data_IF_678844081003
#
_entry.id   IF_678844081003
#
_cell.length_a   1.000
_cell.length_b   1.000
_cell.length_c   1.000
_cell.angle_alpha   90.00
_cell.angle_beta   90.00
_cell.angle_gamma   90.00
#
_symmetry.space_group_name_H-M   'P 1'
#
loop_
_entity.id
_entity.type
_entity.pdbx_description
1 polymer ?
#
# COMPACT_ATOMS: atom_id res chain seq x y z
N UNK A 1 5.88 4.75 12.49
CA UNK A 1 4.42 4.19 12.59
C UNK A 1 4.25 3.07 12.02
N UNK A 2 4.62 2.06 13.17
CA UNK A 2 4.43 0.40 12.87
C UNK A 2 3.32 -0.10 11.33
N UNK A 3 3.66 -0.95 10.46
CA UNK A 3 2.63 -0.78 9.32
C UNK A 3 2.26 0.44 8.09
N UNK A 4 3.09 1.28 8.75
CA UNK A 4 2.46 2.79 7.56
C UNK A 4 3.29 2.56 5.91
N UNK A 5 4.39 2.01 5.46
CA UNK A 5 4.11 1.43 4.01
C UNK A 5 3.80 0.52 3.93
N UNK A 6 3.37 -0.81 4.26
CA UNK A 6 1.94 -1.22 3.39
C UNK A 6 0.64 -0.92 3.84
N UNK A 7 0.62 -0.09 4.73
CA UNK A 7 -0.98 1.08 4.41
C UNK A 7 -0.55 2.08 3.72
N UNK A 8 0.49 2.55 3.09
CA UNK A 8 0.61 3.05 2.22
C UNK A 8 0.30 2.48 0.82
N UNK A 9 0.80 1.58 0.70
CA UNK A 9 0.81 0.41 -0.64
C UNK A 9 -0.99 0.52 -0.97
N UNK A 10 -1.73 0.17 0.67
CA UNK A 10 -3.43 0.36 0.31
C UNK A 10 -4.13 1.32 -0.05
N UNK A 11 -3.37 2.23 0.71
CA UNK A 11 -4.28 3.74 -0.01
C UNK A 11 -4.27 4.31 -1.14
N UNK A 12 -2.75 4.19 -1.65
CA UNK A 12 -2.24 4.61 -3.25
C UNK A 12 -3.16 4.37 -4.16
N UNK A 13 -4.02 2.95 -3.63
CA UNK A 13 -4.92 2.59 -4.94
C UNK A 13 -5.99 3.46 -4.71
N UNK A 14 -6.37 4.09 -3.89
CA UNK A 14 -7.86 4.36 -3.58
C UNK A 14 -7.74 5.97 -4.45
N UNK A 15 -7.54 5.92 -5.14
CA UNK A 15 -7.90 7.28 -6.00
C UNK A 15 -6.47 8.57 -6.14
N UNK A 16 -6.42 9.37 -7.43
CA UNK A 16 -5.03 10.16 -7.59
C UNK A 16 -6.71 11.47 -7.94
N UNK A 17 -5.74 12.71 -7.87
CA UNK A 17 -6.39 13.58 -8.41
C UNK A 17 -7.04 13.97 -9.61
N UNK A 18 -6.67 13.65 -10.58
CA UNK A 18 -7.13 13.23 -12.05
C UNK A 18 -8.03 12.01 -12.16
N UNK A 19 -8.12 10.90 -11.26
CA UNK A 19 -8.54 9.88 -10.99
C UNK A 19 -9.59 9.66 -9.55
N UNK A 20 -10.60 10.45 -9.43
CA UNK A 20 -10.56 10.76 -7.52
C UNK A 20 -11.93 9.63 -7.46
N UNK A 21 -12.15 9.12 -8.53
CA UNK A 21 -13.18 7.37 -7.67
C UNK A 21 -12.19 6.46 -6.78
N UNK A 22 -12.45 6.15 -5.84
CA UNK A 22 -11.35 5.24 -4.49
C UNK A 22 -11.44 3.62 -5.61
N UNK A 23 -12.02 3.24 -6.69
CA UNK A 23 -11.68 2.22 -7.21
C UNK A 23 -11.81 2.23 -8.99
N UNK A 24 -11.25 3.56 -9.26
CA UNK A 24 -11.03 4.16 -10.59
C UNK A 24 -10.03 2.75 -11.18
N UNK A 25 -8.89 2.69 -10.72
CA UNK A 25 -7.88 1.96 -11.15
C UNK A 25 -8.54 0.36 -11.00
N UNK A 26 -8.71 0.09 -10.17
CA UNK A 26 -9.46 -1.64 -9.92
C UNK A 26 -10.43 -1.92 -10.70
N UNK A 27 -11.48 -0.55 -10.96
CA UNK A 27 -12.64 -1.11 -11.89
C UNK A 27 -12.10 -0.90 -13.41
N UNK A 28 -11.18 -0.21 -13.58
CA UNK A 28 -11.01 -0.15 -15.18
C UNK A 28 -10.09 -1.52 -15.66
N UNK A 29 -9.44 -2.02 -14.66
CA UNK A 29 -8.31 -3.41 -14.84
C UNK A 29 -9.61 -4.53 -14.99
N UNK A 30 -10.27 -4.63 -14.20
CA UNK A 30 -11.62 -5.40 -14.14
C UNK A 30 -12.51 -5.45 -15.38
N UNK A 31 -12.67 -4.31 -15.67
CA UNK A 31 -13.43 -4.44 -16.81
C UNK A 31 -12.74 -4.55 -18.15
N UNK A 32 -11.77 -4.24 -18.11
CA UNK A 32 -11.16 -4.93 -19.16
C UNK A 32 -10.37 -5.93 -19.63
N UNK A 33 -10.71 -7.30 -18.51
CA UNK A 33 -10.34 -8.45 -18.56
C UNK A 33 -8.98 -8.74 -17.66
N UNK A 34 -8.82 -7.40 -16.88
CA UNK A 34 -7.32 -7.66 -15.86
C UNK A 34 -7.40 -8.12 -14.52
N UNK A 35 -6.38 -8.15 -14.28
CA UNK A 35 -5.98 -8.09 -13.19
C UNK A 35 -4.94 -7.20 -12.18
N UNK A 36 -5.47 -6.89 -11.03
CA UNK A 36 -4.06 -5.89 -10.15
C UNK A 36 -3.80 -6.67 -9.09
N UNK A 37 -2.94 -6.14 -8.51
CA UNK A 37 -1.99 -6.28 -7.41
C UNK A 37 -0.90 -6.05 -6.69
N UNK A 38 -0.71 -5.50 -5.42
CA UNK A 38 0.69 -5.07 -4.72
C UNK A 38 0.89 -5.86 -3.62
N UNK A 39 2.03 -5.62 -3.42
CA UNK A 39 2.98 -6.51 -1.82
C UNK A 39 3.71 -5.57 -1.43
N UNK A 40 3.94 -5.07 0.27
CA UNK A 40 4.96 -4.64 0.75
C UNK A 40 6.23 -5.86 1.42
N UNK A 41 7.12 -5.31 1.20
CA UNK A 41 8.26 -6.19 1.69
C UNK A 41 9.09 -5.59 2.89
N UNK A 42 10.11 -5.75 3.76
CA UNK A 42 10.95 -4.69 4.40
C UNK A 42 11.69 -3.87 3.42
N UNK A 43 12.09 -3.71 2.03
CA UNK A 43 12.77 -3.02 1.74
C UNK A 43 12.39 -2.10 -0.02
N UNK A 44 11.14 -2.91 -0.81
CA UNK A 44 10.34 -2.67 -1.50
C UNK A 44 8.53 -2.64 -1.39
N UNK A 45 7.96 -1.78 -2.22
CA UNK A 45 7.03 -1.97 -2.21
C UNK A 45 6.24 -2.05 -3.76
N UNK A 46 5.84 -2.89 -4.29
CA UNK A 46 5.44 -3.56 -5.61
C UNK A 46 4.05 -3.80 -6.00
N UNK A 47 3.69 -2.73 -7.20
CA UNK A 47 2.85 -2.96 -7.87
C UNK A 47 2.37 -3.99 -9.13
N UNK A 48 1.60 -4.32 -9.54
CA UNK A 48 1.40 -5.17 -10.79
C UNK A 48 0.02 -5.11 -11.47
N UNK A 49 0.05 -5.00 -13.00
CA UNK A 49 -1.64 -5.52 -13.12
C UNK A 49 -0.85 -6.14 -14.70
N UNK A 50 -2.06 -6.65 -15.32
CA UNK A 50 -2.28 -7.01 -16.73
C UNK A 50 -3.64 -6.27 -17.08
N UNK A 51 -3.83 -6.64 -18.35
CA UNK A 51 -5.08 -6.42 -19.28
C UNK A 51 -4.99 -6.83 -20.77
N UNK A 52 -5.75 -6.43 -21.23
CA UNK A 52 -6.25 -6.41 -23.04
C UNK A 52 -4.87 -5.56 -23.18
N UNK A 53 -3.97 -5.82 -23.76
CA UNK A 53 -3.11 -4.77 -24.61
C UNK A 53 -3.88 -3.37 -25.38
N UNK A 54 -5.02 -3.63 -26.06
CA UNK A 54 -5.70 -2.50 -26.64
C UNK A 54 -5.96 -1.20 -25.06
N UNK A 55 -5.85 -1.86 -24.14
CA UNK A 55 -6.39 -0.61 -23.22
C UNK A 55 -4.95 -0.40 -21.98
N UNK A 56 -4.14 -0.68 -22.60
CA UNK A 56 -2.50 -0.93 -21.72
C UNK A 56 -2.50 0.77 -21.96
N UNK A 57 -2.67 1.92 -22.63
CA UNK A 57 -2.13 3.17 -22.55
C UNK A 57 -2.92 4.04 -21.65
N UNK A 58 -4.49 3.76 -21.52
CA UNK A 58 -5.63 3.97 -20.67
C UNK A 58 -4.78 3.78 -18.97
N UNK A 59 -5.20 2.23 -19.03
CA UNK A 59 -4.89 2.18 -17.54
C UNK A 59 -3.24 2.60 -17.40
N UNK A 60 -2.15 2.49 -17.92
CA UNK A 60 -0.98 3.37 -17.23
C UNK A 60 -1.06 4.85 -16.90
N UNK A 61 -1.90 5.61 -17.67
CA UNK A 61 -2.36 6.70 -17.39
C UNK A 61 -2.92 7.00 -16.26
N UNK A 62 -4.01 5.70 -15.58
CA UNK A 62 -4.42 5.65 -14.49
C UNK A 62 -3.58 5.57 -13.19
N UNK A 63 -2.94 4.69 -13.94
CA UNK A 63 -1.86 3.78 -12.63
C UNK A 63 -0.30 4.85 -12.81
N UNK A 64 -0.01 5.35 -13.25
CA UNK A 64 0.94 6.66 -12.88
C UNK A 64 0.81 7.86 -11.84
N UNK A 65 -0.85 8.06 -12.45
CA UNK A 65 -1.45 9.08 -11.50
C UNK A 65 -1.56 9.10 -10.03
N UNK A 66 -1.83 7.36 -9.49
CA UNK A 66 -1.80 7.33 -8.29
C UNK A 66 -0.27 7.39 -7.33
N UNK A 67 0.91 7.19 -8.28
CA UNK A 67 2.43 7.60 -7.70
C UNK A 67 2.37 9.56 -7.90
N UNK A 68 1.80 9.80 -8.58
CA UNK A 68 2.10 11.71 -8.73
C UNK A 68 1.36 12.59 -7.52
N UNK A 69 -0.07 11.82 -7.55
CA UNK A 69 -0.96 12.79 -6.67
C UNK A 69 -2.11 11.71 -5.75
N UNK A 70 -1.27 11.25 -5.19
CA UNK A 70 -2.67 10.29 -4.33
C UNK A 70 -3.52 11.39 -3.68
N UNK A 71 -4.32 10.95 -3.12
CA UNK A 71 -5.72 11.40 -2.66
C UNK A 71 -5.62 11.43 -0.90
N UNK A 72 -5.11 10.25 -0.59
CA UNK A 72 -5.09 9.43 0.89
C UNK A 72 -6.13 10.37 1.42
N UNK A 73 -7.81 9.92 0.73
CA UNK A 73 -8.95 10.46 1.71
C UNK A 73 -9.09 9.98 2.88
N UNK A 74 -9.50 11.44 3.68
CA UNK A 74 -9.41 10.91 5.01
C UNK A 74 -10.47 10.00 5.77
N UNK A 75 -12.07 9.78 5.11
CA UNK A 75 -13.05 9.01 4.52
C UNK A 75 -12.90 7.25 4.72
N UNK A 76 -11.38 7.33 3.72
CA UNK A 76 -11.08 6.15 3.41
C UNK A 76 -10.14 5.20 4.57
N UNK A 77 -9.80 6.24 5.33
CA UNK A 77 -8.67 5.55 6.02
C UNK A 77 -9.11 4.58 7.24
N UNK A 78 -9.77 4.91 8.02
CA UNK A 78 -10.68 3.76 8.93
C UNK A 78 -10.85 2.39 8.13
N UNK A 79 -11.90 2.77 7.11
CA UNK A 79 -12.08 1.35 5.94
C UNK A 79 -10.94 0.63 5.55
N UNK A 80 -9.90 1.18 5.31
CA UNK A 80 -8.56 0.26 4.85
C UNK A 80 -8.20 0.01 6.47
N UNK A 81 -8.07 0.26 7.33
CA UNK A 81 -7.17 0.20 8.19
C UNK A 81 -7.90 -1.11 9.39
N UNK A 82 -9.47 -1.49 8.68
CA UNK A 82 -9.87 -2.15 8.77
C UNK A 82 -9.74 -3.68 8.04
N UNK A 83 -8.86 -3.23 6.43
CA UNK A 83 -9.07 -4.30 5.62
C UNK A 83 -7.60 -4.78 6.04
N UNK A 84 -6.64 -4.16 6.75
CA UNK A 84 -5.27 -4.34 7.11
C UNK A 84 -5.23 -5.36 8.80
N UNK A 85 -6.40 -4.72 9.35
CA UNK A 85 -6.22 -5.75 10.27
C UNK A 85 -7.06 -7.19 10.28
N UNK A 86 -7.95 -6.83 9.28
CA UNK A 86 -8.29 -8.70 8.36
C UNK A 86 -7.32 -9.12 8.05
N UNK A 87 -6.45 -8.57 7.40
CA UNK A 87 -5.20 -9.53 6.74
C UNK A 87 -4.23 -9.98 8.11
N UNK A 88 -3.81 -8.91 8.97
CA UNK A 88 -3.26 -9.33 10.50
C UNK A 88 -3.92 -10.59 10.81
N UNK A 89 -5.04 -10.34 11.01
CA UNK A 89 -5.99 -11.68 11.78
C UNK A 89 -5.55 -13.09 11.25
N UNK A 90 -6.03 -12.99 9.66
CA UNK A 90 -5.91 -13.80 8.84
C UNK A 90 -4.26 -14.38 8.93
N UNK A 91 -3.10 -13.62 9.07
CA UNK A 91 -1.71 -13.79 9.38
C UNK A 91 -1.34 -15.00 10.76
N UNK A 92 -2.14 -14.42 11.69
CA UNK A 92 -2.30 -15.02 12.75
C UNK A 92 -2.71 -16.78 13.00
N UNK A 93 -3.05 -16.87 12.05
CA UNK A 93 -3.24 -18.73 11.76
C UNK A 93 -2.06 -19.10 10.99
N UNK A 94 -0.91 -18.45 10.62
CA UNK A 94 -0.12 -18.89 9.88
C UNK A 94 1.17 -19.17 10.70
N UNK A 95 1.41 -20.53 10.47
CA UNK A 95 2.93 -20.60 11.39
C UNK A 95 4.18 -20.15 10.42
N UNK A 96 3.97 -19.82 9.84
CA UNK A 96 5.55 -19.12 9.32
C UNK A 96 5.20 -17.48 9.04
N UNK A 97 3.92 -17.15 9.29
CA UNK A 97 3.92 -15.57 9.36
C UNK A 97 4.18 -15.47 11.13
N UNK A 98 3.96 -15.96 11.85
CA UNK A 98 4.89 -16.53 13.24
C UNK A 98 5.75 -16.79 14.11
N UNK A 99 6.64 -17.50 12.94
CA UNK A 99 7.56 -17.44 13.09
C UNK A 99 8.43 -16.46 12.52
N UNK A 100 8.13 -15.87 11.47
CA UNK A 100 8.93 -14.56 10.68
C UNK A 100 9.10 -13.50 11.56
N UNK A 101 7.61 -13.19 12.37
CA UNK A 101 7.21 -12.17 13.65
C UNK A 101 8.09 -12.22 14.35
N UNK A 102 8.36 -13.53 15.55
CA UNK A 102 9.19 -14.43 16.41
C UNK A 102 10.32 -14.01 16.21
N UNK A 103 11.16 -14.25 14.64
CA UNK A 103 12.11 -14.25 14.55
C UNK A 103 12.81 -12.16 14.28
N UNK A 104 11.75 -11.74 14.04
CA UNK A 104 11.99 -10.27 14.09
C UNK A 104 12.38 -9.74 15.50
N UNK A 105 11.23 -10.42 16.54
CA UNK A 105 11.39 -9.77 17.86
C UNK A 105 12.48 -9.97 18.18
N UNK A 106 12.90 -11.40 18.16
CA UNK A 106 14.40 -11.90 18.94
C UNK A 106 15.66 -11.20 18.58
N UNK A 107 15.86 -10.11 17.21
CA UNK A 107 16.94 -9.49 16.67
C UNK A 107 16.86 -8.45 17.62
N UNK A 108 17.79 -7.93 17.13
CA UNK A 108 18.43 -6.40 17.48
C UNK A 108 17.46 -5.41 17.84
N UNK A 109 17.00 -5.06 19.47
CA UNK A 109 15.70 -3.93 19.48
C UNK A 109 16.46 -2.72 18.65
N UNK A 110 17.54 -1.97 18.25
CA UNK A 110 17.77 -0.68 18.18
C UNK A 110 17.59 -1.34 16.30
N UNK A 111 17.46 -2.42 15.80
CA UNK A 111 17.38 -2.24 14.23
C UNK A 111 15.99 -2.88 13.82
N UNK A 112 16.03 -1.71 12.41
CA UNK A 112 14.55 -1.34 12.19
C UNK A 112 13.92 -3.46 11.75
N UNK A 113 15.03 -4.23 11.42
CA UNK A 113 13.89 -5.50 10.86
C UNK A 113 13.29 -5.87 12.32
N UNK A 114 13.03 -5.84 13.44
CA UNK A 114 12.33 -5.71 14.44
C UNK A 114 11.49 -5.12 14.32
N UNK A 115 10.74 -4.47 13.30
CA UNK A 115 9.27 -3.61 13.48
C UNK A 115 8.58 -4.63 13.26
N UNK A 116 7.28 -4.67 13.54
CA UNK A 116 6.12 -4.96 12.97
C UNK A 116 5.43 -4.52 11.31
N UNK A 117 5.60 -5.32 10.60
CA UNK A 117 5.29 -4.76 8.97
C UNK A 117 4.44 -4.81 8.71
N UNK A 118 3.08 -5.12 8.90
CA UNK A 118 1.81 -5.40 8.62
C UNK A 118 1.18 -4.70 8.91
N UNK A 119 1.07 -3.97 10.05
CA UNK A 119 0.51 -3.42 11.02
C UNK A 119 -0.90 -3.54 11.00
N UNK A 120 -1.42 -3.08 12.03
CA UNK A 120 -2.94 -3.27 12.43
C UNK A 120 -3.70 -1.77 13.11
N UNK A 121 -5.09 -1.81 13.77
CA UNK A 121 -6.01 -1.06 13.89
C UNK A 121 -5.19 -0.50 14.90
N UNK A 122 -4.55 -1.19 16.26
CA UNK A 122 -3.72 -0.47 17.11
C UNK A 122 -2.25 0.42 16.34
N UNK A 123 -1.86 -0.11 15.57
CA UNK A 123 -0.58 0.55 15.28
C UNK A 123 -1.14 1.84 14.17
N UNK A 124 -2.02 1.45 13.61
CA UNK A 124 -2.24 2.47 12.46
C UNK A 124 -3.27 3.67 12.77
N UNK A 125 -4.24 3.07 13.53
CA UNK A 125 -5.54 4.34 14.36
C UNK A 125 -5.11 4.69 15.88
N UNK A 126 -5.34 3.70 16.86
CA UNK A 126 -5.64 3.90 18.33
C UNK A 126 -4.21 4.54 18.84
N UNK A 127 -2.98 4.17 18.30
CA UNK A 127 -1.64 4.56 19.11
C UNK A 127 -1.58 5.98 18.27
N UNK A 128 -1.56 6.36 16.85
CA UNK A 128 -1.75 7.68 16.47
C UNK A 128 -2.46 8.64 16.85
N UNK A 129 -3.79 8.02 16.93
CA UNK A 129 -4.76 9.17 17.78
C UNK A 129 -4.04 9.42 19.33
N UNK A 130 -3.91 8.27 20.24
CA UNK A 130 -3.38 8.42 21.48
C UNK A 130 -2.42 9.64 21.37
N UNK A 131 -1.63 9.60 20.49
CA UNK A 131 -0.37 11.01 20.17
C UNK A 131 -0.95 12.66 19.41
N UNK A 132 -2.10 12.40 19.24
CA UNK A 132 -2.53 13.36 18.34
C UNK A 132 -2.05 13.57 16.97
N UNK A 133 -1.35 12.36 16.55
CA UNK A 133 -0.98 11.93 15.21
C UNK A 133 -2.43 12.14 13.89
N UNK A 134 -2.15 12.78 12.99
CA UNK A 134 -3.38 12.67 11.83
C UNK A 134 -2.47 11.47 11.14
N UNK A 135 -3.14 10.30 10.64
CA UNK A 135 -2.59 9.44 9.86
C UNK A 135 -2.28 10.04 8.62
N UNK A 136 -3.62 10.46 7.97
CA UNK A 136 -3.20 11.33 5.94
C UNK A 136 -2.07 11.63 6.21
N UNK A 137 -1.54 12.66 7.10
CA UNK A 137 -0.61 13.47 7.24
C UNK A 137 0.64 12.56 7.18
N UNK A 138 0.92 11.72 7.82
CA UNK A 138 2.15 10.92 7.97
C UNK A 138 2.22 9.90 6.46
N UNK A 139 1.09 9.79 5.79
CA UNK A 139 0.30 9.09 4.97
C UNK A 139 1.64 10.23 3.75
N UNK A 140 0.81 11.33 3.64
CA UNK A 140 1.74 12.57 2.64
C UNK A 140 3.13 12.29 2.98
N UNK A 141 3.37 12.35 4.20
CA UNK A 141 4.91 12.66 4.35
C UNK A 141 5.75 11.35 4.53
N UNK A 142 4.99 10.16 4.12
CA UNK A 142 6.25 8.99 3.73
C UNK A 142 6.13 8.70 2.59
N UNK A 143 4.81 9.02 1.35
CA UNK A 143 4.90 9.39 0.35
C UNK A 143 5.75 10.31 -0.52
N UNK A 144 5.53 11.44 0.04
CA UNK A 144 6.56 12.38 -0.12
C UNK A 144 8.39 12.53 -0.15
N UNK A 145 8.62 11.08 0.81
CA UNK A 145 10.61 11.60 1.50
C UNK A 145 10.37 9.53 0.44
N UNK A 146 9.59 9.19 0.37
CA UNK A 146 9.59 7.59 -0.13
C UNK A 146 9.65 7.36 -1.79
N UNK A 147 8.99 7.81 -2.07
CA UNK A 147 7.54 7.49 -3.59
C UNK A 147 8.96 8.40 -4.89
N UNK A 148 9.71 8.48 -4.86
CA UNK A 148 10.53 9.10 -5.64
C UNK A 148 11.15 8.63 -6.70
N UNK A 149 10.94 9.28 -8.02
CA UNK A 149 12.03 8.54 -9.17
C UNK A 149 12.74 7.41 -9.25
N UNK A 150 13.52 8.36 -8.38
CA UNK A 150 14.92 7.84 -7.77
C UNK A 150 15.22 6.54 -7.51
N UNK A 151 14.24 6.19 -6.84
CA UNK A 151 14.02 4.82 -5.96
C UNK A 151 13.21 4.15 -6.83
N UNK A 152 12.74 4.16 -8.13
CA UNK A 152 11.62 3.45 -9.09
C UNK A 152 12.35 2.73 -10.15
N UNK A 153 11.47 1.35 -10.29
CA UNK A 153 11.96 1.08 -11.44
C UNK A 153 10.56 0.54 -11.97
N UNK A 154 10.38 0.66 -13.19
CA UNK A 154 9.10 0.59 -14.11
C UNK A 154 9.67 -0.31 -15.48
N UNK A 155 8.77 -1.66 -15.26
CA UNK A 155 8.44 -3.09 -16.62
C UNK A 155 7.52 -2.81 -17.40
N UNK A 156 7.26 -2.25 -18.81
CA UNK A 156 6.12 -2.58 -19.65
C UNK A 156 6.00 -3.28 -20.55
N UNK A 157 5.21 -4.31 -20.56
CA UNK A 157 5.14 -5.58 -21.78
C UNK A 157 3.55 -5.45 -22.20
N UNK A 158 3.76 -5.39 -23.50
CA UNK A 158 2.52 -4.69 -24.73
C UNK A 158 3.20 -5.37 -25.84
N UNK A 159 2.08 -4.77 -26.69
CA UNK A 159 2.22 -4.84 -28.19
C UNK A 159 2.52 -4.25 -28.66
N UNK A 160 3.95 -4.28 -29.81
CA UNK A 160 4.50 -3.11 -30.23
C UNK A 160 4.26 -2.87 -31.59
#
# INVERSE_FOLDING_TARGET
MQGLAHFCEHMILLGSDKYPEENAYSKFINEHGGFCNAYTSAEETSFVFDLAPEHLGAALDIFATLFVSPRFTEGSIEREVNAVEAEHEKNLSSDLRRLIQLDKKMSSPDHDYCKFSTGNRVTLLEEPKSKNIIVRNELLKFHSSYYSANLMSVTLLGKG
#
